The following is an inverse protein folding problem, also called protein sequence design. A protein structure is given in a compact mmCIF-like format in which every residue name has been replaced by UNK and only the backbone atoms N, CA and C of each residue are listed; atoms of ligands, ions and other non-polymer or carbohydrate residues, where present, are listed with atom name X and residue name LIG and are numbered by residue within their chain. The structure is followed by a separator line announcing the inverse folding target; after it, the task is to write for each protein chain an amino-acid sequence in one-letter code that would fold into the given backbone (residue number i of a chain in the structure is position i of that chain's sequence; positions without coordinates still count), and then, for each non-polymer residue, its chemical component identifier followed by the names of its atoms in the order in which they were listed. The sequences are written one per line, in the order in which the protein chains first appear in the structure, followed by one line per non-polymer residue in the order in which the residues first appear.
data_IF_238559765100
#
_entry.id   IF_238559765100
#
_cell.length_a   1.000
_cell.length_b   1.000
_cell.length_c   1.000
_cell.angle_alpha   90.00
_cell.angle_beta   90.00
_cell.angle_gamma   90.00
#
_symmetry.space_group_name_H-M   'P 1'
#
loop_
_entity.id
_entity.type
_entity.pdbx_description
1 polymer ?
#
# COMPACT_ATOMS: atom_id res chain seq x y z
N UNK A 1 6.86 7.27 6.89
CA UNK A 1 6.55 7.61 5.90
C UNK A 1 4.63 7.84 5.87
N UNK A 2 4.68 7.00 6.78
CA UNK A 2 3.25 6.59 6.91
C UNK A 2 2.01 7.32 7.66
N UNK A 3 3.15 8.43 8.41
CA UNK A 3 1.94 9.46 8.94
C UNK A 3 2.02 10.55 8.06
N UNK A 4 2.66 10.14 6.43
CA UNK A 4 1.95 12.11 5.81
C UNK A 4 1.01 10.94 4.59
N UNK A 5 0.03 11.56 4.69
CA UNK A 5 -1.15 11.08 3.50
C UNK A 5 -1.10 10.89 2.48
N UNK A 6 -0.57 12.42 1.90
CA UNK A 6 0.12 12.67 0.58
C UNK A 6 0.60 11.37 0.09
N UNK A 7 1.55 10.85 0.24
CA UNK A 7 2.79 9.74 -0.19
C UNK A 7 2.01 8.47 0.00
N UNK A 8 1.02 7.92 0.86
CA UNK A 8 0.41 7.43 0.98
C UNK A 8 -0.95 7.10 -0.13
N UNK A 9 -1.24 8.08 -0.28
CA UNK A 9 -2.09 7.99 -1.51
C UNK A 9 -1.64 8.01 -3.13
N UNK A 10 -0.49 8.68 -3.01
CA UNK A 10 0.46 8.62 -4.24
C UNK A 10 0.74 6.94 -4.61
N UNK A 11 1.18 6.65 -3.54
CA UNK A 11 1.43 4.89 -3.49
C UNK A 11 0.07 4.35 -3.97
N UNK A 12 -0.79 4.16 -3.50
CA UNK A 12 -1.77 3.77 -3.79
C UNK A 12 -2.11 4.05 -5.56
N UNK A 13 -2.28 5.58 -5.99
CA UNK A 13 -2.50 5.38 -7.10
C UNK A 13 -1.02 5.12 -8.08
N UNK A 14 -0.21 4.84 -7.30
CA UNK A 14 0.92 4.57 -8.46
C UNK A 14 0.38 2.80 -8.35
N UNK A 15 -0.09 2.20 -7.84
CA UNK A 15 -0.53 1.21 -7.74
C UNK A 15 -1.17 0.44 -8.77
N UNK A 16 -2.23 1.30 -8.69
CA UNK A 16 -3.57 1.09 -9.19
C UNK A 16 -3.27 1.65 -10.70
N UNK A 17 -1.81 2.61 -11.67
CA UNK A 17 -1.38 2.50 -12.93
C UNK A 17 -0.83 1.29 -13.16
N UNK A 18 -0.50 0.22 -11.96
CA UNK A 18 0.68 -0.83 -12.18
C UNK A 18 -0.42 -1.78 -12.40
N UNK A 19 -1.55 -1.99 -11.50
CA UNK A 19 -2.89 -2.86 -12.09
C UNK A 19 -3.33 -2.65 -13.41
N UNK A 20 -3.85 -1.36 -13.45
CA UNK A 20 -4.05 -1.18 -15.11
C UNK A 20 -3.14 -1.38 -16.14
N UNK A 21 -1.89 -1.72 -15.87
CA UNK A 21 -0.75 -2.17 -17.06
C UNK A 21 -0.09 -3.77 -16.70
N UNK A 22 -0.86 -4.68 -15.89
CA UNK A 22 -1.00 -5.92 -15.81
C UNK A 22 0.54 -6.00 -14.93
N UNK A 23 1.39 -4.48 -14.25
CA UNK A 23 2.26 -4.61 -13.52
C UNK A 23 2.46 -5.72 -12.44
N UNK A 24 3.65 -6.56 -12.37
CA UNK A 24 3.44 -7.15 -11.03
C UNK A 24 4.87 -6.92 -10.35
N UNK A 25 5.11 -7.06 -9.34
CA UNK A 25 6.71 -7.16 -8.52
C UNK A 25 6.84 -8.60 -8.92
N UNK A 26 8.28 -8.62 -8.85
CA UNK A 26 9.04 -9.90 -9.02
C UNK A 26 8.63 -10.85 -8.15
N UNK A 27 8.91 -12.38 -8.50
CA UNK A 27 8.06 -13.55 -7.53
C UNK A 27 8.77 -12.89 -6.02
N UNK A 28 10.24 -13.18 -5.90
CA UNK A 28 11.24 -13.03 -5.06
C UNK A 28 11.15 -11.89 -4.24
N UNK A 29 10.38 -10.70 -4.46
CA UNK A 29 10.25 -9.63 -3.54
C UNK A 29 9.22 -9.88 -2.77
N UNK A 30 9.47 -9.62 -1.35
CA UNK A 30 8.74 -9.57 -0.36
C UNK A 30 8.22 -8.39 -0.26
N UNK A 31 7.10 -7.58 -0.87
CA UNK A 31 6.14 -6.93 -0.50
C UNK A 31 5.20 -6.70 1.14
N UNK A 32 5.19 -5.74 1.87
CA UNK A 32 4.81 -5.48 2.65
C UNK A 32 3.80 -4.31 3.07
N UNK A 33 2.94 -3.73 3.37
CA UNK A 33 2.82 -2.48 3.82
C UNK A 33 2.12 -2.76 5.61
N UNK A 34 3.28 -1.80 6.19
CA UNK A 34 2.91 -1.64 7.67
C UNK A 34 2.90 -0.17 8.16
N UNK A 35 1.47 0.13 8.38
CA UNK A 35 0.77 1.60 8.77
C UNK A 35 1.01 1.96 9.87
N UNK A 36 2.13 2.87 10.59
CA UNK A 36 2.08 3.36 12.08
C UNK A 36 0.52 3.49 12.72
N UNK A 37 -0.47 3.89 12.10
CA UNK A 37 -2.02 3.73 12.47
C UNK A 37 -3.14 2.85 11.62
N UNK A 38 -4.04 3.13 11.97
CA UNK A 38 -5.41 2.30 11.81
C UNK A 38 -5.81 3.30 10.48
N UNK A 39 -5.52 5.11 10.94
CA UNK A 39 -6.08 5.81 9.85
C UNK A 39 -5.53 5.81 9.29
N UNK A 40 -4.50 5.30 8.67
CA UNK A 40 -4.13 5.14 6.97
C UNK A 40 -4.12 4.16 6.14
N UNK A 41 -5.16 2.88 7.04
CA UNK A 41 -5.79 2.20 6.34
C UNK A 41 -6.87 2.45 6.04
N UNK A 42 -7.79 3.24 6.75
CA UNK A 42 -9.00 3.39 6.56
C UNK A 42 -9.23 4.62 5.65
N UNK A 43 -8.35 5.41 5.22
CA UNK A 43 -8.99 6.46 4.19
C UNK A 43 -8.15 5.57 2.47
N UNK A 44 -7.04 4.90 2.68
CA UNK A 44 -6.58 4.07 1.96
C UNK A 44 -7.76 2.94 1.52
N UNK A 45 -8.60 2.53 2.30
CA UNK A 45 -9.82 1.87 1.76
C UNK A 45 -11.31 2.15 1.24
N UNK A 46 -11.39 4.15 1.96
CA UNK A 46 -12.48 4.54 1.37
C UNK A 46 -12.11 4.77 -0.06
N UNK A 47 -10.88 5.29 -0.29
CA UNK A 47 -10.34 5.61 -1.74
C UNK A 47 -10.23 4.51 -2.36
N UNK A 48 -10.67 3.33 -2.44
CA UNK A 48 -10.33 1.58 -3.33
C UNK A 48 -8.72 1.95 -3.03
N UNK A 49 -7.94 2.47 -2.79
CA UNK A 49 -6.16 2.72 -3.31
C UNK A 49 -5.79 1.18 -2.25
N UNK A 50 -6.20 0.40 -1.35
CA UNK A 50 -5.46 0.14 -0.53
C UNK A 50 -5.91 -1.78 -1.49
N UNK A 51 -6.99 -2.03 -1.90
CA UNK A 51 -7.14 -2.83 -2.92
C UNK A 51 -6.05 -3.03 -4.14
N UNK A 52 -5.78 -1.48 -4.94
CA UNK A 52 -5.14 -1.56 -5.49
C UNK A 52 -3.71 -1.75 -5.14
N UNK A 53 -3.24 -1.29 -3.96
CA UNK A 53 -1.92 -1.74 -3.00
C UNK A 53 -2.08 -3.32 -3.03
N UNK A 54 -3.19 -3.89 -2.50
CA UNK A 54 -2.66 -5.35 -2.30
C UNK A 54 -2.91 -6.12 -3.50
N UNK A 55 -3.63 -5.45 -4.45
CA UNK A 55 -3.22 -6.61 -5.94
C UNK A 55 -1.95 -6.52 -6.38
N UNK A 56 -0.92 -5.75 -6.00
CA UNK A 56 0.34 -5.68 -6.53
C UNK A 56 1.43 -6.11 -4.88
N UNK A 57 0.56 -6.80 -4.15
CA UNK A 57 1.35 -7.21 -3.21
C UNK A 57 1.68 -6.95 -1.64
N UNK A 58 1.14 -5.48 -1.56
CA UNK A 58 1.36 -4.89 -0.27
C UNK A 58 0.09 -4.84 0.39
N UNK A 59 -0.13 -6.12 1.11
CA UNK A 59 -0.99 -6.08 1.95
C UNK A 59 -0.59 -5.68 3.59
N UNK A 60 -1.80 -5.29 4.33
CA UNK A 60 -1.46 -4.82 5.91
C UNK A 60 -1.13 -5.72 6.51
N UNK A 61 0.64 -6.25 7.21
CA UNK A 61 0.84 -7.06 7.76
C UNK A 61 0.85 -6.63 9.11
N UNK A 62 0.80 -5.23 9.62
CA UNK A 62 1.05 -4.89 10.96
C UNK A 62 0.66 -3.52 11.39
N UNK A 63 0.44 -2.97 12.46
CA UNK A 63 0.40 -1.68 12.51
C UNK A 63 1.77 -1.48 13.74
N UNK A 64 3.01 -0.94 13.69
CA UNK A 64 4.15 -0.47 14.30
C UNK A 64 5.27 -0.51 13.49
N UNK A 65 6.71 -0.51 14.03
CA UNK A 65 7.47 -0.37 13.18
C UNK A 65 8.03 -1.74 12.17
N UNK A 66 7.81 -2.71 12.24
CA UNK A 66 7.95 -3.96 11.33
C UNK A 66 9.23 -3.72 10.41
N UNK A 67 9.36 -3.06 9.85
CA UNK A 67 10.02 -2.75 8.30
C UNK A 67 10.04 -1.24 8.35
N UNK A 68 10.77 -0.70 8.84
CA UNK A 68 10.73 1.09 9.10
C UNK A 68 11.38 1.52 7.16
#
# INVERSE_FOLDING_TARGET
NTSNPSVMMAAGIVARKAVAKGLKPKAWVKTSLAPGSRVVTEYLAHSGLLTDLESVGFNVVGYGCTTC
#
